data_IF_722260654657
#
_entry.id   IF_722260654657
#
_cell.length_a   1.000
_cell.length_b   1.000
_cell.length_c   1.000
_cell.angle_alpha   90.00
_cell.angle_beta   90.00
_cell.angle_gamma   90.00
#
_symmetry.space_group_name_H-M   'P 1'
#
loop_
_entity.id
_entity.type
_entity.pdbx_description
1 polymer ?
#
# COMPACT_ATOMS: atom_id res chain seq x y z
N UNK A 1 -13.50 -23.61 30.23
CA UNK A 1 -11.79 -23.60 30.09
C UNK A 1 -11.87 -22.78 29.21
N UNK A 2 -11.10 -20.92 29.44
CA UNK A 2 -11.20 -19.90 28.79
C UNK A 2 -9.98 -20.83 27.92
N UNK A 3 -9.74 -20.54 26.02
CA UNK A 3 -9.60 -20.86 24.85
C UNK A 3 -8.82 -19.33 25.11
N UNK A 4 -7.71 -19.10 25.38
CA UNK A 4 -7.04 -17.75 25.13
C UNK A 4 -6.85 -17.66 24.26
N UNK A 5 -7.71 -16.67 23.51
CA UNK A 5 -7.68 -15.95 22.43
C UNK A 5 -5.69 -15.54 22.52
N UNK A 6 -5.03 -16.28 21.91
CA UNK A 6 -3.78 -15.84 21.91
C UNK A 6 -4.00 -15.00 20.45
N UNK A 7 -3.49 -13.84 20.20
CA UNK A 7 -2.80 -12.54 19.84
C UNK A 7 -1.63 -13.24 18.89
N UNK A 8 -1.80 -14.03 17.86
CA UNK A 8 -0.71 -14.50 17.43
C UNK A 8 -0.11 -13.42 16.44
N UNK A 9 1.08 -12.58 17.16
CA UNK A 9 1.32 -11.51 16.54
C UNK A 9 2.04 -11.93 15.20
N UNK A 10 1.82 -11.25 14.54
CA UNK A 10 2.68 -11.69 13.19
C UNK A 10 3.75 -10.62 12.69
N UNK A 11 4.67 -11.08 13.44
CA UNK A 11 5.76 -10.29 13.77
C UNK A 11 6.78 -9.78 12.08
N UNK A 12 6.07 -11.10 11.55
CA UNK A 12 6.93 -10.56 9.86
C UNK A 12 5.91 -9.46 8.57
N UNK A 13 4.91 -8.78 9.51
CA UNK A 13 4.40 -7.74 9.01
C UNK A 13 5.03 -6.65 9.24
N UNK A 14 5.34 -6.13 7.96
CA UNK A 14 6.01 -4.73 8.56
C UNK A 14 5.04 -3.34 7.95
N UNK A 15 4.87 -2.70 8.79
CA UNK A 15 4.03 -0.83 8.75
C UNK A 15 4.81 -0.30 8.29
N UNK A 16 4.75 0.77 7.25
CA UNK A 16 5.40 1.08 6.32
C UNK A 16 4.35 2.42 6.78
N UNK A 17 4.79 3.96 6.68
CA UNK A 17 3.70 5.00 6.56
C UNK A 17 4.06 5.50 4.88
N UNK A 18 2.81 5.74 4.32
CA UNK A 18 3.01 6.76 3.31
C UNK A 18 3.50 7.73 3.10
N UNK A 19 4.15 8.47 2.56
CA UNK A 19 5.05 9.83 2.73
C UNK A 19 4.56 10.69 1.47
N UNK A 20 4.12 10.45 0.52
CA UNK A 20 3.77 11.25 -1.06
C UNK A 20 2.38 10.82 -1.27
N UNK A 21 2.10 11.49 -2.07
CA UNK A 21 0.48 11.36 -2.28
C UNK A 21 0.53 10.73 -4.43
N UNK A 22 1.94 10.15 -4.82
CA UNK A 22 1.87 9.26 -6.19
C UNK A 22 1.04 8.42 -6.10
N UNK A 23 0.42 7.10 -4.93
CA UNK A 23 -0.30 6.81 -5.07
C UNK A 23 -2.30 6.97 -4.57
N UNK A 24 -2.06 8.49 -4.81
CA UNK A 24 -3.47 9.35 -4.78
C UNK A 24 -4.34 9.25 -5.76
N UNK A 25 -5.29 7.98 -6.00
CA UNK A 25 -6.06 7.95 -7.44
C UNK A 25 -7.38 8.93 -7.11
N UNK A 26 -7.27 10.06 -8.03
CA UNK A 26 -8.23 10.82 -8.28
C UNK A 26 -9.51 10.49 -8.31
N UNK A 27 -9.78 9.33 -9.30
CA UNK A 27 -10.52 8.74 -9.86
C UNK A 27 -11.02 7.61 -9.29
N UNK A 28 -10.66 7.08 -7.67
CA UNK A 28 -11.16 5.63 -6.82
C UNK A 28 -10.51 6.14 -5.33
N UNK A 29 -11.20 6.77 -4.35
CA UNK A 29 -10.94 7.15 -3.63
C UNK A 29 -10.39 5.70 -2.75
N UNK A 30 -11.22 4.57 -2.57
CA UNK A 30 -11.08 3.45 -2.07
C UNK A 30 -9.83 2.29 -2.26
N UNK A 31 -9.17 2.49 -3.87
CA UNK A 31 -8.07 2.14 -4.59
C UNK A 31 -7.28 3.06 -4.52
N UNK A 32 -6.80 3.76 -3.43
CA UNK A 32 -5.67 5.39 -3.55
C UNK A 32 -5.74 4.60 -2.03
N UNK A 33 -4.02 4.84 -1.93
CA UNK A 33 -3.24 5.37 -0.68
C UNK A 33 -2.49 7.22 -0.63
N UNK A 34 -3.02 7.54 0.33
CA UNK A 34 -2.54 8.97 0.61
C UNK A 34 -1.62 8.97 1.58
N UNK A 35 -0.66 10.18 1.71
CA UNK A 35 -0.13 10.53 2.82
C UNK A 35 -0.55 10.21 4.02
N UNK A 36 0.18 9.74 5.41
CA UNK A 36 -0.69 9.61 6.55
C UNK A 36 -1.01 8.07 6.90
N UNK A 37 -1.38 7.27 5.80
CA UNK A 37 -1.85 5.82 5.81
C UNK A 37 -0.44 5.32 6.09
N UNK A 38 -1.27 4.10 6.58
CA UNK A 38 -0.45 2.81 7.14
C UNK A 38 -0.34 1.82 6.57
N UNK A 39 0.49 1.48 5.54
CA UNK A 39 0.39 -0.20 4.86
C UNK A 39 1.08 -1.05 5.60
N UNK A 40 0.41 -2.76 5.52
CA UNK A 40 0.63 -3.44 5.97
C UNK A 40 1.47 -4.60 5.13
N UNK A 41 2.52 -4.67 4.84
CA UNK A 41 3.23 -5.50 3.88
C UNK A 41 3.51 -6.46 3.89
N UNK A 42 2.93 -7.41 3.19
CA UNK A 42 2.92 -9.02 3.30
C UNK A 42 4.58 -9.47 1.76
N UNK A 43 5.34 -9.57 2.80
CA UNK A 43 6.97 -10.02 2.24
C UNK A 43 6.70 -11.71 1.65
N UNK A 44 5.85 -12.23 2.42
CA UNK A 44 6.54 -14.07 1.79
C UNK A 44 4.97 -14.32 0.09
N UNK A 45 4.20 -13.04 0.10
CA UNK A 45 3.12 -13.24 -0.75
C UNK A 45 3.73 -12.79 -1.94
N UNK A 46 3.60 -13.68 -3.08
CA UNK A 46 3.69 -13.08 -4.40
C UNK A 46 2.97 -12.28 -5.19
N UNK A 47 3.42 -11.23 -5.63
CA UNK A 47 2.70 -10.27 -6.27
C UNK A 47 1.76 -10.74 -7.60
N UNK A 48 0.49 -9.87 -7.30
CA UNK A 48 -0.22 -10.22 -8.37
C UNK A 48 -1.00 -8.82 -9.48
N UNK A 49 -1.56 -9.45 -10.61
CA UNK A 49 -2.32 -7.85 -11.44
C UNK A 49 -3.00 -6.94 -10.24
N UNK A 50 -2.58 -6.05 -10.47
CA UNK A 50 -3.98 -5.02 -9.42
C UNK A 50 -3.43 -4.68 -8.14
N UNK A 51 -1.65 -5.58 -7.99
CA UNK A 51 -1.69 -5.70 -6.64
C UNK A 51 -0.71 -4.09 -6.29
N UNK A 52 -1.15 -3.59 -5.10
CA UNK A 52 0.03 -2.21 -4.72
C UNK A 52 1.19 -3.29 -4.43
N UNK A 53 2.12 -2.93 -4.71
CA UNK A 53 3.90 -3.27 -4.48
C UNK A 53 5.11 -2.05 -3.67
N UNK A 54 5.61 -2.72 -2.93
CA UNK A 54 6.67 -1.72 -2.95
C UNK A 54 7.99 -2.82 -3.99
N UNK A 55 8.26 -1.45 -4.65
CA UNK A 55 9.39 -1.83 -5.67
C UNK A 55 10.86 -1.54 -5.24
N UNK A 56 11.87 -1.82 -5.45
CA UNK A 56 13.06 -1.43 -5.21
C UNK A 56 13.05 -0.88 -6.79
N UNK A 57 13.73 0.76 -7.00
CA UNK A 57 13.70 1.09 -8.14
C UNK A 57 15.36 1.84 -8.04
N UNK A 58 16.35 0.89 -7.26
CA UNK A 58 17.84 1.39 -7.40
C UNK A 58 17.89 2.09 -5.67
N UNK A 59 17.87 3.33 -5.82
CA UNK A 59 18.68 4.35 -4.90
C UNK A 59 17.40 4.48 -3.68
N UNK A 60 15.95 3.93 -4.15
CA UNK A 60 14.51 4.58 -3.50
C UNK A 60 13.90 3.10 -3.81
N UNK A 61 12.58 3.26 -2.37
CA UNK A 61 11.73 2.07 -2.59
C UNK A 61 10.49 3.12 -2.75
N UNK A 62 9.85 2.31 -3.80
CA UNK A 62 8.49 3.12 -4.05
C UNK A 62 7.06 2.06 -4.19
N UNK A 63 6.09 2.91 -3.95
CA UNK A 63 4.79 2.07 -3.42
C UNK A 63 4.19 2.70 -5.35
N UNK A 64 3.95 1.86 -5.56
CA UNK A 64 3.20 1.51 -6.92
C UNK A 64 1.74 0.08 -7.13
N UNK A 65 1.75 0.43 -8.59
CA UNK A 65 0.58 -0.47 -8.71
C UNK A 65 1.25 -1.43 -10.05
N UNK A 66 0.82 -2.79 -9.47
CA UNK A 66 1.57 -3.77 -10.44
C UNK A 66 0.49 -3.75 -11.36
N UNK A 67 0.61 -3.87 -12.56
CA UNK A 67 -0.01 -4.46 -13.67
C UNK A 67 0.85 -5.61 -14.85
N UNK A 68 0.25 -6.76 -15.05
CA UNK A 68 0.84 -7.48 -15.59
C UNK A 68 0.09 -7.97 -17.06
N UNK A 69 1.26 -7.07 -17.60
CA UNK A 69 0.50 -7.58 -19.42
C UNK A 69 1.27 -8.03 -20.67
N UNK A 70 1.04 -9.02 -21.10
CA UNK A 70 1.43 -10.03 -21.55
C UNK A 70 3.11 -10.91 -21.07
N UNK A 71 3.02 -11.30 -19.96
CA UNK A 71 3.97 -11.76 -18.90
C UNK A 71 4.75 -10.53 -18.88
N UNK A 72 4.67 -9.12 -19.07
CA UNK A 72 5.52 -8.04 -18.44
C UNK A 72 4.94 -7.38 -17.45
N UNK A 73 5.67 -7.48 -15.91
CA UNK A 73 4.93 -6.50 -14.96
C UNK A 73 5.46 -5.18 -15.04
N UNK A 74 4.22 -4.90 -14.99
CA UNK A 74 4.30 -3.08 -15.41
C UNK A 74 3.88 -2.17 -14.45
N UNK A 75 5.05 -1.95 -13.45
CA UNK A 75 4.38 -0.94 -12.75
C UNK A 75 4.45 0.96 -12.77
N UNK A 76 3.77 1.39 -11.84
CA UNK A 76 2.58 2.77 -12.45
C UNK A 76 2.24 2.96 -11.07
N UNK A 77 2.68 4.71 -10.89
CA UNK A 77 1.78 5.29 -9.66
C UNK A 77 0.44 5.59 -10.25
N UNK A 78 -0.72 6.00 -9.63
CA UNK A 78 -2.09 5.94 -9.65
C UNK A 78 -2.08 8.10 -10.06
N UNK A 79 -1.77 8.54 -9.19
CA UNK A 79 -1.69 9.64 -9.38
C UNK A 79 -1.58 10.26 -10.95
N UNK A 80 -1.73 11.05 -11.69
CA UNK A 80 -1.68 11.49 -12.88
C UNK A 80 -0.27 12.53 -12.86
N UNK A 81 -0.23 13.26 -11.53
CA UNK A 81 0.74 14.09 -12.23
C UNK A 81 2.41 13.22 -11.79
N UNK A 82 2.39 12.11 -11.86
CA UNK A 82 3.41 10.97 -11.66
C UNK A 82 3.23 10.08 -12.93
N UNK A 83 3.95 10.27 -14.33
CA UNK A 83 3.66 9.52 -15.30
C UNK A 83 4.49 9.01 -15.23
N UNK A 84 5.19 8.71 -14.52
CA UNK A 84 6.15 7.32 -14.38
C UNK A 84 5.91 6.10 -14.87
N UNK A 85 6.08 4.83 -15.56
CA UNK A 85 5.44 3.63 -16.00
C UNK A 85 7.06 2.82 -15.88
N UNK A 86 6.90 2.13 -15.42
CA UNK A 86 8.23 1.47 -15.37
C UNK A 86 7.78 -0.10 -15.68
N UNK A 87 8.63 -0.49 -16.69
CA UNK A 87 8.87 -2.25 -16.72
C UNK A 87 9.96 -3.01 -15.54
N UNK A 88 9.17 -3.96 -14.51
CA UNK A 88 10.00 -4.10 -14.01
C UNK A 88 10.10 -6.05 -13.43
N UNK A 89 11.51 -6.37 -13.06
CA UNK A 89 11.53 -7.88 -12.55
C UNK A 89 10.55 -8.57 -11.57
N UNK A 90 10.08 -9.34 -11.60
CA UNK A 90 9.58 -9.99 -10.25
C UNK A 90 10.46 -9.54 -8.99
N UNK A 91 12.02 -9.80 -8.91
CA UNK A 91 13.04 -9.54 -8.37
C UNK A 91 13.21 -8.43 -7.46
N UNK A 92 12.17 -7.54 -8.07
CA UNK A 92 12.43 -5.79 -7.79
C UNK A 92 11.08 -5.17 -6.66
N UNK A 93 10.00 -6.74 -6.39
CA UNK A 93 9.14 -6.80 -5.68
C UNK A 93 9.92 -7.22 -4.17
N UNK A 94 9.73 -6.10 -3.23
CA UNK A 94 10.36 -6.27 -2.30
C UNK A 94 8.98 -6.79 -0.88
N UNK A 95 7.79 -6.69 -1.60
CA UNK A 95 6.85 -7.24 -0.51
C UNK A 95 5.54 -6.49 -1.23
N UNK A 96 4.19 -7.22 -0.74
CA UNK A 96 2.83 -6.80 -1.56
C UNK A 96 1.87 -5.73 -0.04
N UNK A 97 1.10 -5.24 -0.59
CA UNK A 97 0.30 -4.31 0.24
C UNK A 97 -0.76 -5.37 0.69
N UNK A 98 -0.70 -5.39 1.76
CA UNK A 98 -1.80 -6.68 2.15
C UNK A 98 -3.05 -6.23 3.06
N UNK A 99 -2.96 -4.78 3.62
CA UNK A 99 -3.48 -3.88 4.09
C UNK A 99 -3.32 -2.41 4.08
N UNK A 100 -4.45 -1.70 4.25
CA UNK A 100 -4.36 -0.31 4.46
C UNK A 100 -5.07 0.55 5.38
N UNK A 101 -4.29 0.97 6.83
CA UNK A 101 -4.92 0.85 7.45
C UNK A 101 -4.83 2.99 7.73
N UNK A 102 -6.08 3.46 7.20
CA UNK A 102 -6.13 4.69 7.38
C UNK A 102 -6.87 5.31 8.24
N UNK A 103 -6.19 6.50 8.88
CA UNK A 103 -6.47 6.82 10.40
C UNK A 103 -7.79 7.57 9.90
N UNK A 104 -8.73 6.79 10.82
CA UNK A 104 -10.33 7.66 10.68
C UNK A 104 -9.92 9.58 11.70
N UNK A 105 -9.98 10.83 10.90
CA UNK A 105 -10.71 11.42 11.45
C UNK A 105 -11.29 11.36 12.41
N UNK A 106 -11.11 11.59 13.83
CA UNK A 106 -11.86 11.70 14.87
C UNK A 106 -12.68 12.77 14.54
N UNK A 107 -13.43 12.50 13.53
CA UNK A 107 -14.71 14.17 13.38
C UNK A 107 -14.65 14.22 14.63
N UNK A 108 -14.43 15.68 14.46
CA UNK A 108 -15.00 16.89 15.45
C UNK A 108 -16.50 17.63 15.42
N UNK A 109 -17.48 16.57 16.21
CA UNK A 109 -18.30 16.93 16.39
C UNK A 109 -18.73 15.90 18.09
N UNK A 110 -17.83 16.35 19.21
CA UNK A 110 -18.53 16.62 20.23
C UNK A 110 -17.80 18.19 21.05
N UNK A 111 -17.87 19.12 19.89
CA UNK A 111 -17.96 20.69 20.62
C UNK A 111 -19.00 21.16 21.20
N UNK A 112 -19.83 21.04 22.11
CA UNK A 112 -20.95 22.49 22.76
C UNK A 112 -22.25 22.23 22.37
N UNK A 113 -22.77 21.45 22.86
CA UNK A 113 -24.59 21.91 23.53
C UNK A 113 -24.82 21.73 24.58
N UNK A 114 -24.50 21.88 25.75
CA UNK A 114 -25.51 22.33 26.96
C UNK A 114 -25.30 23.65 27.61
#
# INVERSE_FOLDING_TARGET
MTKDDFLSTDLTKQWLRVVSDSMANPNNVRDSCHPGDLLSIDRNRKAADGDFVMVDVGDMVSLMELNIKDGKCIARYLNPAYPNVLTIDDSCVLGVVSMVGRRRSLDQKEVCHA
#
